data_IF_986207938893
#
_entry.id   IF_986207938893
#
_cell.length_a   1.000
_cell.length_b   1.000
_cell.length_c   1.000
_cell.angle_alpha   90.00
_cell.angle_beta   90.00
_cell.angle_gamma   90.00
#
_symmetry.space_group_name_H-M   'P 1'
#
loop_
_entity.id
_entity.type
_entity.pdbx_description
1 polymer ?
#
# COMPACT_ATOMS: atom_id res chain seq x y z
N UNK A 1 -2.90 6.07 -5.79
CA UNK A 1 -2.74 6.66 -4.25
C UNK A 1 -3.48 8.08 -4.64
N UNK A 2 -4.69 8.02 -3.58
CA UNK A 2 -5.26 9.41 -3.20
C UNK A 2 -5.36 10.18 -1.86
N UNK A 3 -5.38 11.25 -1.91
CA UNK A 3 -5.31 11.96 -0.77
C UNK A 3 -6.81 11.61 0.22
N UNK A 4 -6.97 11.72 0.82
CA UNK A 4 -7.93 11.53 1.96
C UNK A 4 -8.31 9.91 2.22
N UNK A 5 -7.88 8.94 1.38
CA UNK A 5 -8.34 8.13 0.77
C UNK A 5 -7.30 7.28 1.57
N UNK A 6 -6.14 6.96 0.54
CA UNK A 6 -4.79 6.39 1.07
C UNK A 6 -3.85 6.83 1.90
N UNK A 7 -4.02 8.38 2.16
CA UNK A 7 -2.63 9.29 2.33
C UNK A 7 -4.01 10.50 3.24
N UNK A 8 -3.39 10.68 4.15
CA UNK A 8 -4.11 11.66 5.30
C UNK A 8 -3.44 12.52 5.96
N UNK A 9 -3.47 13.65 6.11
CA UNK A 9 -2.68 15.06 6.90
C UNK A 9 -1.96 14.53 7.85
N UNK A 10 -2.03 13.12 8.61
CA UNK A 10 -1.47 12.32 9.84
C UNK A 10 -0.44 11.27 9.03
N UNK A 11 -0.79 10.72 8.39
CA UNK A 11 0.36 10.11 7.22
C UNK A 11 1.85 10.75 6.82
N UNK A 12 2.92 10.05 7.30
CA UNK A 12 3.89 10.75 7.14
C UNK A 12 4.23 9.85 5.60
N UNK A 13 5.56 10.89 5.08
CA UNK A 13 6.19 10.04 3.20
C UNK A 13 6.50 8.62 3.72
N UNK A 14 7.26 8.27 4.72
CA UNK A 14 8.15 7.17 4.56
C UNK A 14 6.33 5.92 4.99
N UNK A 15 5.73 5.86 5.77
CA UNK A 15 4.58 5.48 5.68
C UNK A 15 4.04 5.10 4.32
N UNK A 16 3.62 6.04 3.72
CA UNK A 16 3.30 6.45 2.73
C UNK A 16 4.08 5.76 1.27
N UNK A 17 5.33 5.26 1.30
CA UNK A 17 6.58 4.93 0.45
C UNK A 17 6.63 6.47 -0.43
N UNK A 18 6.43 7.40 0.12
CA UNK A 18 7.05 8.50 -0.75
C UNK A 18 8.37 9.29 0.03
N UNK A 19 9.03 8.09 0.65
CA UNK A 19 10.22 8.41 1.21
C UNK A 19 11.24 9.30 0.09
N UNK A 20 11.48 8.60 -1.18
CA UNK A 20 12.25 9.22 -2.30
C UNK A 20 11.92 10.38 -2.66
N UNK A 21 10.64 11.30 -2.33
CA UNK A 21 10.25 12.66 -2.36
C UNK A 21 11.38 13.77 -0.98
N UNK A 22 11.44 12.92 -0.34
CA UNK A 22 12.40 13.61 0.85
C UNK A 22 13.53 13.90 1.00
N UNK A 23 14.43 14.86 0.81
CA UNK A 23 15.53 15.63 0.65
C UNK A 23 15.86 15.91 2.26
N UNK A 24 16.92 15.35 2.94
CA UNK A 24 17.17 16.01 4.07
C UNK A 24 17.85 16.56 4.35
N UNK A 25 18.72 17.14 3.09
CA UNK A 25 20.32 17.61 2.82
C UNK A 25 19.91 19.38 1.99
N UNK A 26 18.50 19.41 1.30
CA UNK A 26 18.38 20.40 1.13
C UNK A 26 18.30 21.88 1.75
N UNK A 27 18.78 21.62 2.91
CA UNK A 27 18.73 22.67 4.28
C UNK A 27 17.36 22.05 5.14
N UNK A 28 17.09 23.79 5.81
CA UNK A 28 15.58 23.48 6.94
C UNK A 28 14.30 23.83 6.16
N UNK A 29 13.35 23.48 6.48
CA UNK A 29 12.30 23.12 6.33
C UNK A 29 10.91 23.06 7.13
N UNK A 30 9.83 22.73 7.27
CA UNK A 30 9.06 22.78 7.85
C UNK A 30 8.87 21.60 8.15
N UNK A 31 9.03 20.84 9.32
CA UNK A 31 9.02 19.26 9.60
C UNK A 31 9.92 18.67 9.33
N UNK A 32 11.37 19.63 8.78
CA UNK A 32 12.03 18.17 9.11
C UNK A 32 12.92 17.50 10.10
N UNK A 33 12.97 17.76 11.70
CA UNK A 33 13.33 17.64 12.42
C UNK A 33 12.48 16.05 12.94
N UNK A 34 11.06 16.46 12.32
CA UNK A 34 10.58 15.03 12.47
C UNK A 34 10.66 13.72 11.44
N UNK A 35 10.81 14.18 10.16
CA UNK A 35 11.66 13.53 9.05
C UNK A 35 12.31 12.54 9.57
N UNK A 36 13.98 13.18 10.23
CA UNK A 36 14.90 12.89 10.78
C UNK A 36 14.51 11.84 11.80
N UNK A 37 14.15 12.77 12.47
CA UNK A 37 13.90 11.32 13.49
C UNK A 37 13.17 10.19 13.58
N UNK A 38 11.82 10.36 12.44
CA UNK A 38 11.00 8.72 11.72
C UNK A 38 12.55 8.48 10.86
N UNK A 39 12.75 8.76 10.42
CA UNK A 39 14.28 8.03 9.59
C UNK A 39 14.84 7.37 10.52
N UNK A 40 15.08 7.58 11.32
CA UNK A 40 16.14 7.52 12.28
C UNK A 40 15.60 6.19 13.26
N UNK A 41 14.23 6.11 14.08
CA UNK A 41 13.36 5.25 14.21
C UNK A 41 12.57 4.17 13.79
N UNK A 42 12.57 4.49 12.51
CA UNK A 42 11.96 3.18 11.45
C UNK A 42 9.91 4.19 11.36
N UNK A 43 9.38 3.51 10.66
CA UNK A 43 7.77 3.45 10.82
C UNK A 43 7.45 2.22 10.90
N UNK A 44 6.10 2.34 11.96
CA UNK A 44 5.55 0.65 12.38
C UNK A 44 5.08 0.45 11.25
N UNK A 45 4.75 0.94 10.21
CA UNK A 45 3.65 0.40 9.50
C UNK A 45 3.95 1.22 7.73
N UNK A 46 3.75 1.01 6.58
CA UNK A 46 4.03 1.03 5.51
C UNK A 46 2.71 0.72 4.73
N UNK A 47 2.24 1.40 3.72
CA UNK A 47 1.13 1.53 2.57
C UNK A 47 2.10 0.44 1.10
N UNK A 48 1.10 -0.23 1.22
CA UNK A 48 1.53 -1.87 0.47
C UNK A 48 0.14 -2.12 -0.42
N UNK A 49 0.95 -2.44 -1.68
CA UNK A 49 0.16 -2.96 -2.61
C UNK A 49 -0.01 -4.60 -2.29
N UNK A 50 -1.40 -4.98 -2.49
CA UNK A 50 -1.89 -6.05 -2.91
C UNK A 50 -2.40 -6.32 -4.18
N UNK A 51 -2.42 -7.79 -4.16
CA UNK A 51 -3.30 -8.44 -5.42
C UNK A 51 -4.43 -9.71 -4.76
N UNK A 52 -5.20 -9.60 -5.13
CA UNK A 52 -6.06 -10.90 -5.18
C UNK A 52 -5.30 -11.50 -5.98
N UNK A 53 -5.41 -13.13 -5.03
CA UNK A 53 -4.95 -14.32 -5.99
C UNK A 53 -5.63 -15.63 -6.50
N UNK A 54 -6.84 -15.12 -5.64
CA UNK A 54 -8.13 -16.29 -6.23
C UNK A 54 -9.01 -16.54 -7.20
N UNK A 55 -8.75 -14.98 -7.90
CA UNK A 55 -9.58 -14.58 -9.01
C UNK A 55 -9.09 -13.65 -9.88
N UNK A 56 -8.58 -13.42 -11.51
CA UNK A 56 -8.31 -12.24 -12.03
C UNK A 56 -9.20 -11.72 -12.72
N UNK A 57 -10.89 -11.82 -12.18
CA UNK A 57 -11.85 -11.33 -12.46
C UNK A 57 -12.01 -10.36 -11.37
N UNK A 58 -12.66 -9.39 -12.41
CA UNK A 58 -12.83 -8.05 -11.26
C UNK A 58 -13.74 -8.33 -10.44
N UNK A 59 -13.73 -8.08 -9.09
CA UNK A 59 -14.23 -7.72 -7.77
C UNK A 59 -14.21 -6.08 -7.42
N UNK A 60 -15.59 -5.93 -6.75
CA UNK A 60 -15.84 -4.77 -6.51
C UNK A 60 -15.37 -4.48 -5.30
N UNK A 61 -14.13 -3.26 -4.83
CA UNK A 61 -13.82 -3.06 -3.10
C UNK A 61 -14.45 -1.49 -3.88
N UNK A 62 -14.56 -1.52 -2.43
CA UNK A 62 -15.54 -0.44 -1.79
C UNK A 62 -14.61 0.67 -0.56
N UNK A 63 -13.58 0.08 -0.15
CA UNK A 63 -12.45 0.42 0.94
C UNK A 63 -13.08 0.39 2.09
N UNK A 64 -12.30 -0.51 3.33
CA UNK A 64 -13.20 -0.68 4.85
C UNK A 64 -12.89 -2.17 5.21
N UNK A 65 -12.92 -2.84 3.82
CA UNK A 65 -12.71 -3.96 3.82
C UNK A 65 -11.40 -4.57 5.13
N UNK A 66 -11.85 -5.83 5.83
CA UNK A 66 -10.62 -6.30 7.00
C UNK A 66 -9.74 -7.15 6.40
N UNK A 67 -8.73 -7.02 6.69
CA UNK A 67 -7.35 -7.72 6.14
C UNK A 67 -6.88 -8.82 7.28
N UNK A 68 -7.00 -9.95 7.35
CA UNK A 68 -6.67 -10.75 8.15
C UNK A 68 -5.33 -11.55 8.07
N UNK A 69 -4.88 -11.76 8.92
CA UNK A 69 -3.25 -12.68 8.72
C UNK A 69 -3.52 -13.48 10.09
N UNK A 70 -3.24 -15.08 9.63
CA UNK A 70 -3.52 -16.04 11.13
C UNK A 70 -4.68 -15.83 11.16
N UNK A 71 -5.63 -15.15 10.81
CA UNK A 71 -7.10 -15.50 11.31
C UNK A 71 -7.18 -14.30 12.14
N UNK A 72 -6.79 -13.57 12.61
CA UNK A 72 -6.56 -12.50 13.24
C UNK A 72 -6.81 -10.87 12.10
N UNK A 73 -7.75 -10.26 12.34
CA UNK A 73 -7.64 -8.49 11.37
C UNK A 73 -6.32 -7.65 12.02
N UNK A 74 -5.68 -7.43 11.02
CA UNK A 74 -4.69 -6.67 11.26
C UNK A 74 -4.42 -5.10 10.65
N UNK A 75 -5.67 -5.09 9.75
CA UNK A 75 -5.91 -3.93 9.40
C UNK A 75 -6.93 -3.58 8.06
N UNK A 76 -7.89 -2.57 7.79
CA UNK A 76 -8.35 -1.99 6.18
C UNK A 76 -7.78 -2.01 5.78
N UNK A 77 -8.75 -1.91 4.29
CA UNK A 77 -8.17 -1.55 2.48
C UNK A 77 -8.60 -0.19 2.79
N UNK A 78 -7.86 0.38 2.41
CA UNK A 78 -7.99 1.31 1.87
C UNK A 78 -8.79 2.19 1.02
N UNK A 79 -7.92 1.44 -0.11
CA UNK A 79 -8.71 1.69 -1.68
C UNK A 79 -8.05 0.62 -2.49
N UNK A 80 -8.83 0.46 -4.00
CA UNK A 80 -9.05 -0.85 -4.37
C UNK A 80 -9.25 -0.25 -5.68
N UNK A 81 -8.87 -1.34 -6.60
CA UNK A 81 -9.07 -1.43 -7.76
C UNK A 81 -8.85 -2.14 -9.06
N UNK A 82 -9.62 -2.69 -10.33
CA UNK A 82 -9.23 -3.35 -11.27
C UNK A 82 -8.32 -2.88 -12.29
N UNK A 83 -6.67 -3.40 -12.06
CA UNK A 83 -6.05 -3.13 -13.26
C UNK A 83 -6.51 -3.70 -14.70
N UNK A 84 -6.84 -3.12 -15.47
CA UNK A 84 -7.18 -3.79 -16.59
C UNK A 84 -6.20 -4.23 -17.63
N UNK A 85 -5.23 -3.43 -17.79
CA UNK A 85 -3.91 -3.64 -18.44
C UNK A 85 -2.72 -4.75 -17.65
N UNK A 86 -3.23 -4.82 -16.25
CA UNK A 86 -2.32 -6.21 -15.71
C UNK A 86 -3.07 -7.13 -15.35
N UNK A 87 -5.00 -7.34 -15.43
CA UNK A 87 -6.10 -8.01 -15.12
C UNK A 87 -5.76 -8.54 -13.60
N UNK A 88 -5.66 -7.34 -13.12
CA UNK A 88 -5.51 -7.94 -11.41
C UNK A 88 -6.58 -7.18 -11.10
N UNK A 89 -7.15 -7.37 -9.36
CA UNK A 89 -7.62 -6.93 -8.36
C UNK A 89 -6.30 -6.31 -7.27
N UNK A 90 -6.62 -4.88 -7.72
CA UNK A 90 -5.66 -4.03 -6.75
C UNK A 90 -6.17 -3.51 -5.83
N UNK A 91 -5.39 -3.67 -4.36
CA UNK A 91 -5.65 -3.04 -3.22
C UNK A 91 -4.52 -2.60 -2.69
N UNK A 92 -4.56 -1.27 -1.53
CA UNK A 92 -3.84 -0.75 -0.88
C UNK A 92 -4.64 -0.94 0.85
N UNK A 93 -3.28 -0.96 1.61
CA UNK A 93 -3.40 -0.97 2.78
C UNK A 93 -2.36 -0.74 3.31
N UNK A 94 -2.35 -0.52 4.56
CA UNK A 94 -1.12 0.39 5.57
C UNK A 94 -0.90 -1.52 6.11
N UNK A 95 -0.03 -1.71 5.99
CA UNK A 95 0.53 -3.11 6.79
C UNK A 95 1.73 -2.78 7.83
N UNK A 96 1.77 -3.51 9.06
CA UNK A 96 2.91 -3.72 10.15
C UNK A 96 3.62 -3.95 9.33
N UNK A 97 5.26 -3.52 9.61
CA UNK A 97 6.68 -3.43 8.70
C UNK A 97 6.80 -5.08 8.70
N UNK A 98 6.78 -5.83 9.43
CA UNK A 98 7.15 -7.34 9.85
C UNK A 98 6.12 -7.84 9.11
N UNK A 99 4.77 -7.62 8.14
CA UNK A 99 4.36 -8.57 7.59
C UNK A 99 4.06 -7.35 6.02
N UNK A 100 4.62 -6.23 5.75
CA UNK A 100 4.97 -5.46 4.96
C UNK A 100 5.47 -6.02 3.64
N UNK A 101 5.63 -7.44 3.72
CA UNK A 101 6.95 -8.60 2.94
C UNK A 101 6.55 -8.53 1.54
N UNK A 102 7.17 -8.50 0.16
CA UNK A 102 6.52 -9.30 -1.00
C UNK A 102 6.26 -10.56 -0.39
N UNK A 103 5.23 -11.28 -1.03
CA UNK A 103 5.15 -12.49 -0.63
C UNK A 103 3.77 -13.00 0.29
N UNK A 104 3.88 -11.97 1.07
CA UNK A 104 2.99 -12.13 2.66
C UNK A 104 1.33 -12.25 2.32
N UNK A 105 0.55 -13.31 2.69
CA UNK A 105 -0.33 -13.57 2.09
C UNK A 105 -1.35 -13.19 3.49
N UNK A 106 -2.63 -12.66 2.57
CA UNK A 106 -3.33 -11.76 3.20
C UNK A 106 -5.18 -12.90 3.36
N UNK A 107 -5.99 -12.89 3.87
CA UNK A 107 -7.21 -12.82 3.36
C UNK A 107 -8.16 -11.89 3.65
N UNK A 108 -8.74 -11.18 2.61
CA UNK A 108 -9.59 -10.16 2.61
C UNK A 108 -11.41 -10.76 2.62
N UNK A 109 -11.79 -10.02 3.62
CA UNK A 109 -13.06 -10.07 4.15
C UNK A 109 -14.31 -9.08 2.97
N UNK A 110 -14.72 -9.72 2.14
CA UNK A 110 -15.36 -9.24 0.98
C UNK A 110 -17.16 -9.47 1.26
N UNK A 111 -17.66 -8.78 0.57
CA UNK A 111 -19.63 -9.14 1.29
C UNK A 111 -20.00 -10.54 0.38
N UNK A 112 -19.04 -10.99 -0.62
CA UNK A 112 -19.90 -11.66 -1.36
C UNK A 112 -18.29 -13.01 -0.93
N UNK A 113 -17.52 -12.84 0.11
CA UNK A 113 -17.03 -13.75 1.29
C UNK A 113 -15.23 -13.13 0.83
N UNK A 114 -14.88 -14.67 1.44
CA UNK A 114 -13.05 -14.26 1.50
C UNK A 114 -12.40 -14.86 0.76
N UNK A 115 -11.46 -13.74 0.08
CA UNK A 115 -10.47 -14.23 -1.12
C UNK A 115 -9.23 -13.82 -0.19
N UNK A 116 -8.19 -14.81 -0.87
CA UNK A 116 -6.90 -14.56 -1.00
C UNK A 116 -6.13 -13.48 -1.37
N UNK A 117 -5.66 -12.78 -0.83
CA UNK A 117 -4.36 -11.86 -1.55
C UNK A 117 -3.11 -11.89 -0.97
N UNK A 118 -2.27 -11.28 -1.76
CA UNK A 118 -0.81 -11.61 -1.60
C UNK A 118 0.12 -9.82 -1.91
N UNK A 119 1.25 -9.24 -0.76
CA UNK A 119 1.46 -8.27 -0.71
C UNK A 119 2.46 -8.52 -2.00
N UNK A 120 2.54 -7.36 -3.10
CA UNK A 120 3.09 -6.97 -4.66
C UNK A 120 4.32 -6.12 -3.87
N UNK A 121 4.75 -6.05 -5.25
CA UNK A 121 5.53 -4.45 -5.76
C UNK A 121 4.56 -3.53 -6.04
N UNK A 122 4.97 -2.40 -5.50
CA UNK A 122 3.88 -0.64 -5.71
C UNK A 122 3.79 -0.59 -6.73
N UNK A 123 3.99 -1.02 -8.02
CA UNK A 123 3.83 -0.38 -9.09
C UNK A 123 4.38 -1.99 -10.46
N UNK A 124 2.80 -2.32 -10.65
CA UNK A 124 2.69 -3.68 -11.28
C UNK A 124 3.14 -3.63 -13.16
N UNK A 125 2.75 -2.24 -13.48
CA UNK A 125 2.73 -2.06 -14.91
C UNK A 125 3.60 -0.83 -14.94
N UNK A 126 4.85 -1.37 -16.04
CA UNK A 126 5.72 -0.05 -16.44
C UNK A 126 6.18 0.53 -15.16
N UNK A 127 7.49 -0.83 -14.46
CA UNK A 127 8.00 0.32 -12.80
C UNK A 127 8.75 1.30 -12.95
N UNK A 128 9.68 0.96 -14.40
CA UNK A 128 10.99 2.25 -14.89
C UNK A 128 10.48 3.06 -15.91
N UNK A 129 9.18 3.03 -16.01
CA UNK A 129 8.28 4.20 -17.01
C UNK A 129 9.44 4.03 -18.44
N UNK A 130 9.43 2.87 -19.13
CA UNK A 130 10.18 2.46 -19.93
C UNK A 130 9.43 3.15 -21.25
N UNK A 131 7.76 3.48 -21.18
CA UNK A 131 7.06 3.13 -22.81
C UNK A 131 7.01 4.70 -22.21
N UNK A 132 7.14 5.32 -20.99
CA UNK A 132 6.97 7.03 -21.11
C UNK A 132 7.88 7.31 -21.84
N UNK A 133 8.96 7.03 -21.72
CA UNK A 133 10.63 7.81 -21.86
C UNK A 133 10.88 7.04 -23.94
N UNK A 134 10.24 6.14 -24.25
CA UNK A 134 10.32 5.91 -24.96
C UNK A 134 9.61 6.83 -26.19
#
# INVERSE_FOLDING_TARGET
KYFTTDITPTTTPYEAGLGFCVDLNKGDFIGRDALVKQKADGVTRKLCTLVLTDTDEFVQIYGGEAVHHEGKVVTRIRSGGYGFTVKKNILYAYLPVDLAVKGTRFTIELIEGNLAAEVTANVLYDPKSEKLKA
#
